data_IF_463947194298
#
_entry.id   IF_463947194298
#
_cell.length_a   1.000
_cell.length_b   1.000
_cell.length_c   1.000
_cell.angle_alpha   90.00
_cell.angle_beta   90.00
_cell.angle_gamma   90.00
#
_symmetry.space_group_name_H-M   'P 1'
#
loop_
_entity.id
_entity.type
_entity.pdbx_description
1 polymer ?
#
# COMPACT_ATOMS: atom_id res chain seq x y z
N UNK A 1 -5.17 3.12 -21.22
CA UNK A 1 -4.12 2.52 -20.43
C UNK A 1 -3.28 2.53 -22.76
N UNK A 2 -2.06 3.21 -22.24
CA UNK A 2 -1.18 3.06 -23.45
C UNK A 2 -0.14 1.87 -23.53
N UNK A 3 0.54 1.72 -24.22
CA UNK A 3 1.60 0.45 -24.22
C UNK A 3 2.51 0.35 -23.12
N UNK A 4 3.14 1.70 -23.18
CA UNK A 4 4.13 1.53 -22.10
C UNK A 4 3.16 0.76 -20.66
N UNK A 5 2.24 1.34 -20.33
CA UNK A 5 1.34 0.84 -19.04
C UNK A 5 0.93 -0.41 -18.85
N UNK A 6 0.75 -0.92 -20.59
CA UNK A 6 0.33 -2.43 -20.59
C UNK A 6 1.84 -3.13 -20.31
N UNK A 7 2.77 -3.12 -20.85
CA UNK A 7 4.13 -3.58 -20.96
C UNK A 7 4.86 -3.41 -19.34
N UNK A 8 4.38 -1.91 -18.34
CA UNK A 8 4.64 -2.02 -17.03
C UNK A 8 3.75 -3.30 -16.48
N UNK A 9 2.37 -3.35 -16.73
CA UNK A 9 1.56 -4.27 -15.94
C UNK A 9 1.75 -5.57 -15.87
N UNK A 10 2.09 -6.08 -17.20
CA UNK A 10 2.92 -7.67 -17.24
C UNK A 10 4.09 -7.76 -16.51
N UNK A 11 4.87 -6.54 -16.44
CA UNK A 11 5.80 -6.79 -15.57
C UNK A 11 5.84 -6.78 -13.97
N UNK A 12 4.49 -5.79 -13.72
CA UNK A 12 4.24 -6.01 -12.13
C UNK A 12 3.57 -7.34 -12.21
N UNK A 13 2.45 -8.02 -12.73
CA UNK A 13 2.49 -9.03 -12.49
C UNK A 13 3.19 -10.07 -12.39
N UNK A 14 4.27 -10.37 -13.38
CA UNK A 14 5.00 -11.23 -13.29
C UNK A 14 6.12 -11.52 -11.69
N UNK A 15 6.40 -9.67 -11.43
CA UNK A 15 6.98 -9.72 -9.99
C UNK A 15 6.24 -10.33 -8.85
N UNK A 16 4.91 -10.02 -8.93
CA UNK A 16 3.46 -10.35 -8.17
C UNK A 16 4.02 -11.76 -8.17
N UNK A 17 3.82 -12.73 -9.42
CA UNK A 17 4.18 -14.35 -9.41
C UNK A 17 4.94 -14.63 -8.66
N UNK A 18 6.41 -14.51 -8.41
CA UNK A 18 7.42 -14.65 -8.34
C UNK A 18 7.82 -14.09 -6.84
N UNK A 19 7.04 -13.18 -6.59
CA UNK A 19 6.96 -13.01 -4.89
C UNK A 19 5.95 -14.13 -4.21
N UNK A 20 4.99 -14.02 -5.05
CA UNK A 20 3.71 -15.47 -4.30
C UNK A 20 4.69 -16.64 -4.29
N UNK A 21 4.96 -17.24 -4.99
CA UNK A 21 6.44 -18.21 -5.77
C UNK A 21 7.23 -18.71 -4.77
N UNK A 22 7.97 -17.49 -4.18
CA UNK A 22 9.01 -17.65 -3.18
C UNK A 22 8.59 -17.21 -1.64
N UNK A 23 7.63 -17.09 -1.16
CA UNK A 23 7.00 -16.30 -0.28
C UNK A 23 5.81 -17.37 0.19
N UNK A 24 4.69 -17.72 -1.01
CA UNK A 24 3.31 -18.41 -0.75
C UNK A 24 2.66 -18.15 -0.59
N UNK A 25 2.66 -16.73 0.00
CA UNK A 25 1.22 -15.39 0.09
C UNK A 25 1.62 -14.26 -0.45
N UNK A 26 1.07 -13.19 -0.81
CA UNK A 26 1.25 -12.27 -1.11
C UNK A 26 1.22 -10.95 -0.54
N UNK A 27 1.70 -10.21 -0.28
CA UNK A 27 2.06 -9.09 0.91
C UNK A 27 0.59 -8.91 2.05
N UNK A 28 0.56 -9.15 3.17
CA UNK A 28 -0.34 -8.78 3.92
C UNK A 28 0.29 -8.16 5.04
N UNK A 29 0.32 -6.90 4.71
CA UNK A 29 0.60 -5.92 5.39
C UNK A 29 -0.05 -5.94 6.98
N UNK A 30 -0.80 -6.35 7.10
CA UNK A 30 -1.42 -6.37 8.45
C UNK A 30 -0.91 -7.58 9.45
N UNK A 31 0.10 -8.23 9.07
CA UNK A 31 0.53 -9.28 10.13
C UNK A 31 1.91 -8.76 10.48
N UNK A 32 1.61 -8.76 12.06
CA UNK A 32 3.25 -8.84 12.08
C UNK A 32 4.22 -9.14 11.74
N UNK A 33 4.32 -10.45 11.95
CA UNK A 33 5.29 -11.90 11.14
C UNK A 33 5.64 -11.56 9.71
N UNK A 34 4.84 -10.68 8.95
CA UNK A 34 5.02 -10.53 7.47
C UNK A 34 6.60 -9.96 7.25
N UNK A 35 7.03 -10.90 6.37
CA UNK A 35 8.33 -10.51 5.77
C UNK A 35 8.73 -8.99 5.02
N UNK A 36 7.70 -8.26 5.28
CA UNK A 36 7.77 -6.56 4.88
C UNK A 36 8.94 -6.61 3.45
N UNK A 37 8.76 -7.93 2.85
CA UNK A 37 9.65 -7.81 1.73
C UNK A 37 11.31 -7.03 1.99
N UNK A 38 11.76 -7.06 3.04
CA UNK A 38 12.77 -6.86 3.63
C UNK A 38 14.60 -6.78 2.85
N UNK A 39 14.29 -8.23 2.64
CA UNK A 39 15.27 -9.07 1.51
C UNK A 39 15.33 -8.61 0.25
N UNK A 40 14.02 -8.05 -0.44
CA UNK A 40 14.06 -7.35 -1.77
C UNK A 40 14.75 -6.37 -1.77
N UNK A 41 14.86 -5.92 -3.32
CA UNK A 41 15.44 -4.47 -3.76
C UNK A 41 14.49 -3.42 -3.55
N UNK A 42 14.78 -2.05 -3.30
CA UNK A 42 13.68 -1.26 -3.19
C UNK A 42 12.87 -1.17 -4.15
N UNK A 43 12.85 -1.03 -5.64
CA UNK A 43 12.20 -0.76 -6.69
C UNK A 43 11.03 -1.88 -6.69
N UNK A 44 11.54 -3.19 -6.15
CA UNK A 44 10.68 -4.36 -5.47
C UNK A 44 9.19 -4.36 -4.58
N UNK A 45 9.88 -3.67 -3.25
CA UNK A 45 9.43 -3.25 -2.52
C UNK A 45 7.87 -1.99 -2.97
N UNK A 46 8.65 -1.29 -2.95
CA UNK A 46 7.89 0.10 -3.90
C UNK A 46 6.63 -0.29 -4.55
N UNK A 47 6.48 -1.07 -5.23
CA UNK A 47 5.48 -1.38 -6.49
C UNK A 47 4.21 -1.93 -5.38
N UNK A 48 4.31 -2.92 -4.37
CA UNK A 48 3.58 -3.10 -3.32
C UNK A 48 3.26 -2.68 -2.42
N UNK A 49 4.31 -1.55 -2.24
CA UNK A 49 3.42 -0.20 -1.08
C UNK A 49 2.88 0.20 -1.72
N UNK A 50 3.42 1.09 -2.83
CA UNK A 50 2.43 2.40 -3.59
C UNK A 50 0.92 1.51 -4.10
N UNK A 51 1.16 0.66 -4.25
CA UNK A 51 -0.26 -0.27 -4.77
C UNK A 51 -1.25 -0.51 -3.64
N UNK A 52 -0.77 -0.52 -2.11
CA UNK A 52 -1.24 -1.14 -1.17
C UNK A 52 -1.92 0.29 -0.26
N UNK A 53 -0.82 1.34 -0.70
CA UNK A 53 -1.20 3.00 0.03
C UNK A 53 -2.53 3.18 -0.85
N UNK A 54 -2.27 3.41 -2.35
CA UNK A 54 -3.41 3.32 -3.34
C UNK A 54 -4.78 3.22 -3.13
N UNK A 55 -4.65 1.34 -2.97
CA UNK A 55 -6.06 0.83 -2.56
C UNK A 55 -6.34 0.80 -1.40
N UNK A 56 -5.87 1.18 -0.90
CA UNK A 56 -6.81 1.40 1.09
C UNK A 56 -7.03 2.87 1.12
N UNK A 57 -6.46 3.48 0.50
CA UNK A 57 -6.69 5.06 0.37
C UNK A 57 -8.32 5.10 -0.33
N UNK A 58 -8.25 4.52 -1.64
CA UNK A 58 -9.24 4.54 -2.48
C UNK A 58 -10.78 4.04 -1.85
N UNK A 59 -10.61 3.02 -1.28
CA UNK A 59 -11.63 2.09 -0.80
C UNK A 59 -11.78 2.43 0.60
N UNK A 60 -11.75 3.04 1.35
CA UNK A 60 -11.65 3.71 2.71
C UNK A 60 -11.27 4.41 3.53
N UNK A 61 -10.43 5.32 2.96
CA UNK A 61 -9.46 6.08 3.70
C UNK A 61 -8.53 5.77 4.07
N UNK A 62 -8.04 6.76 4.53
CA UNK A 62 -6.58 6.64 5.70
C UNK A 62 -6.84 5.55 6.84
N UNK A 63 -8.20 5.39 7.15
CA UNK A 63 -8.80 4.86 8.04
C UNK A 63 -8.53 3.53 7.92
N UNK A 64 -9.09 2.61 6.52
CA UNK A 64 -8.87 1.75 5.34
C UNK A 64 -7.42 1.01 5.84
N UNK A 65 -6.84 2.29 5.10
CA UNK A 65 -5.24 2.38 5.41
C UNK A 65 -4.33 1.78 6.58
N UNK A 66 -4.55 2.49 8.30
CA UNK A 66 -4.30 2.43 9.11
C UNK A 66 -4.43 0.89 9.73
N UNK A 67 -5.50 0.25 9.40
CA UNK A 67 -6.51 -0.96 9.83
C UNK A 67 -5.66 -1.78 9.33
N UNK A 68 -5.42 -1.84 7.96
CA UNK A 68 -5.22 -3.19 6.99
C UNK A 68 -3.80 -2.79 7.01
N UNK A 69 -3.39 -1.87 7.54
CA UNK A 69 -1.35 -1.71 7.50
C UNK A 69 -0.43 -1.93 8.76
N UNK A 70 -1.52 -1.95 9.87
CA UNK A 70 -0.96 -1.50 11.29
C UNK A 70 -0.52 -3.43 11.14
N UNK A 71 0.95 -3.13 12.05
CA UNK A 71 1.84 -2.55 12.23
C UNK A 71 2.67 -1.24 11.42
N UNK A 72 2.93 -2.01 10.01
CA UNK A 72 3.73 -1.86 9.14
C UNK A 72 3.54 -0.14 8.68
N UNK A 73 2.91 0.28 9.03
CA UNK A 73 2.01 1.51 8.04
C UNK A 73 3.18 2.52 7.58
N UNK A 74 4.06 2.50 8.85
CA UNK A 74 5.30 3.52 9.24
C UNK A 74 6.68 3.10 7.89
N UNK A 75 6.77 1.62 7.59
CA UNK A 75 7.78 1.84 6.56
C UNK A 75 6.96 2.23 5.48
N UNK A 76 5.71 1.56 5.41
CA UNK A 76 5.18 1.89 4.03
C UNK A 76 5.44 3.74 3.64
N UNK A 77 4.85 4.65 4.79
CA UNK A 77 4.92 5.92 4.11
C UNK A 77 6.18 5.98 3.86
N UNK A 78 7.71 5.35 5.02
CA UNK A 78 8.97 5.75 4.74
C UNK A 78 9.37 5.38 2.96
N UNK A 79 8.89 4.14 2.17
CA UNK A 79 8.96 3.54 1.29
C UNK A 79 8.34 4.35 0.42
N UNK A 80 6.84 4.81 0.61
CA UNK A 80 6.35 5.47 -0.53
C UNK A 80 6.76 7.35 -0.79
N UNK A 81 7.51 7.90 0.42
CA UNK A 81 7.80 8.95 0.22
C UNK A 81 8.77 9.38 -0.82
N UNK A 82 9.77 8.34 -0.52
CA UNK A 82 10.99 8.03 -1.97
C UNK A 82 10.58 7.58 -3.20
N UNK A 83 9.38 6.62 -3.33
CA UNK A 83 8.84 6.05 -4.48
C UNK A 83 8.04 7.16 -5.22
N UNK A 84 7.29 7.61 -4.86
CA UNK A 84 6.16 8.57 -5.64
C UNK A 84 6.91 9.76 -6.11
N UNK A 85 7.91 10.37 -5.86
CA UNK A 85 8.59 10.95 -6.77
C UNK A 85 9.44 10.41 -7.91
N UNK A 86 9.81 9.47 -7.35
CA UNK A 86 10.97 8.55 -8.37
C UNK A 86 9.92 8.03 -9.62
N UNK A 87 8.52 7.76 -9.78
CA UNK A 87 7.58 7.53 -10.60
C UNK A 87 7.13 8.65 -10.92
N UNK A 88 7.29 9.77 -11.04
CA UNK A 88 6.43 11.46 -11.43
C UNK A 88 5.23 11.48 -10.82
N UNK A 89 4.58 10.81 -9.36
CA UNK A 89 3.92 11.42 -8.60
C UNK A 89 4.14 12.04 -7.36
N UNK A 90 5.08 13.12 -7.55
CA UNK A 90 5.28 13.97 -6.18
C UNK A 90 4.64 14.70 -5.55
N UNK A 91 3.40 15.11 -5.92
CA UNK A 91 1.71 15.17 -4.84
C UNK A 91 1.68 14.43 -4.30
N UNK A 92 1.59 12.92 -4.67
CA UNK A 92 1.12 12.03 -3.49
C UNK A 92 2.37 11.78 -2.46
N UNK A 93 3.74 11.99 -2.41
CA UNK A 93 4.39 12.42 -1.74
C UNK A 93 4.56 13.41 -0.62
N UNK A 94 3.79 14.69 -1.38
CA UNK A 94 3.20 15.65 -0.27
C UNK A 94 2.10 15.52 0.79
N UNK A 95 0.89 14.50 0.11
CA UNK A 95 -0.10 14.17 0.86
C UNK A 95 0.42 13.24 1.94
N UNK A 96 1.44 12.36 1.79
CA UNK A 96 1.85 11.16 3.10
C UNK A 96 2.30 12.16 4.12
N UNK A 97 2.56 13.50 4.04
CA UNK A 97 2.82 13.94 5.17
C UNK A 97 1.47 14.29 6.63
N UNK A 98 0.11 14.17 5.52
CA UNK A 98 -1.12 14.31 6.50
C UNK A 98 -1.70 12.86 6.91
N UNK A 99 -0.95 11.96 5.92
CA UNK A 99 -1.34 10.51 6.35
C UNK A 99 -0.56 10.25 7.39
N UNK A 100 0.76 10.79 7.71
CA UNK A 100 1.74 10.46 8.72
C UNK A 100 1.14 10.87 10.22
N UNK A 101 0.65 11.94 10.27
CA UNK A 101 0.07 12.74 10.98
C UNK A 101 -1.88 11.55 11.39
N UNK A 102 -2.73 11.82 10.54
CA UNK A 102 -3.59 11.00 10.62
C UNK A 102 -4.00 9.22 11.71
N UNK A 103 -2.29 8.85 11.02
CA UNK A 103 -1.63 7.38 11.51
C UNK A 103 -1.40 7.84 12.78
N UNK A 104 -0.21 9.07 13.24
CA UNK A 104 0.07 8.81 14.67
C UNK A 104 -0.96 9.30 15.69
N UNK A 105 -1.89 9.80 15.55
CA UNK A 105 -3.01 10.39 15.99
C UNK A 105 -3.86 9.19 16.29
N UNK A 106 -3.88 8.28 15.15
CA UNK A 106 -5.43 7.22 15.77
C UNK A 106 -4.27 5.87 15.60
N UNK A 107 -3.00 5.43 15.80
CA UNK A 107 -2.77 4.00 15.58
C UNK A 107 -3.02 3.41 17.12
N UNK A 108 -3.14 4.30 18.06
CA UNK A 108 -3.37 3.41 19.63
C UNK A 108 -4.89 2.94 19.67
N UNK A 109 -5.51 3.92 19.16
CA UNK A 109 -7.43 2.86 19.19
C UNK A 109 -7.30 2.60 18.09
N UNK A 110 -6.41 2.55 16.57
CA UNK A 110 -6.60 1.29 15.89
C UNK A 110 -5.60 0.06 16.53
N UNK A 111 -5.16 -0.25 17.02
CA UNK A 111 -4.32 -0.91 18.34
C UNK A 111 -5.85 -1.76 18.93
N UNK A 112 -5.74 -1.37 19.48
CA UNK A 112 -7.22 -1.12 20.63
C UNK A 112 -8.48 -1.72 19.94
N UNK A 113 -8.57 -1.24 19.03
CA UNK A 113 -9.75 -1.73 18.12
C UNK A 113 -9.64 -3.04 17.29
N UNK A 114 -8.40 -3.58 16.86
CA UNK A 114 -7.77 -4.38 15.78
C UNK A 114 -7.85 -5.56 17.24
N UNK A 115 -7.14 -5.51 18.64
CA UNK A 115 -7.55 -6.69 19.35
C UNK A 115 -8.46 -6.88 19.99
N UNK A 116 -9.51 -6.38 20.34
CA UNK A 116 -10.81 -6.65 20.21
C UNK A 116 -11.41 -7.43 19.41
N UNK A 117 -11.50 -7.06 18.34
CA UNK A 117 -12.00 -7.55 16.64
C UNK A 117 -11.14 -9.17 16.75
N UNK A 118 -10.05 -9.43 16.85
CA UNK A 118 -9.59 -10.43 17.24
C UNK A 118 -10.28 -11.46 17.84
N UNK A 119 -10.24 -10.68 19.52
CA UNK A 119 -10.25 -11.21 20.85
C UNK A 119 -12.28 -11.87 20.78
N UNK A 120 -13.05 -11.25 20.11
CA UNK A 120 -14.31 -11.07 19.66
C UNK A 120 -14.74 -12.29 18.52
N UNK A 121 -13.51 -12.82 18.04
CA UNK A 121 -13.83 -13.34 16.29
C UNK A 121 -14.33 -12.47 15.38
N UNK A 122 -14.48 -11.56 15.09
CA UNK A 122 -15.84 -11.24 14.30
C UNK A 122 -14.71 -10.91 13.26
N UNK A 123 -13.89 -11.41 12.95
CA UNK A 123 -12.65 -11.28 11.73
C UNK A 123 -13.55 -12.60 10.49
N UNK A 124 -14.44 -12.96 10.71
CA UNK A 124 -14.95 -13.82 9.18
C UNK A 124 -16.09 -13.42 8.75
N UNK A 125 -17.01 -12.33 9.25
CA UNK A 125 -18.28 -12.12 8.46
C UNK A 125 -18.41 -10.73 8.06
N UNK A 126 -18.33 -10.40 6.77
CA UNK A 126 -18.62 -8.92 5.84
C UNK A 126 -18.93 -7.79 6.72
N UNK A 127 -19.13 -7.69 8.02
CA UNK A 127 -19.14 -6.33 8.10
C UNK A 127 -18.75 -6.22 9.64
N UNK A 128 -17.39 -5.82 9.76
CA UNK A 128 -16.94 -5.47 11.38
C UNK A 128 -17.44 -4.64 11.99
N UNK A 129 -18.21 -4.86 12.59
CA UNK A 129 -18.80 -3.39 13.62
C UNK A 129 -17.61 -2.53 13.90
N UNK A 130 -16.60 -3.12 14.25
CA UNK A 130 -15.54 -2.55 15.34
C UNK A 130 -14.94 -1.70 13.88
N UNK A 131 -14.86 -2.24 12.61
CA UNK A 131 -13.64 -1.33 11.67
C UNK A 131 -14.31 -0.12 10.98
N UNK A 132 -16.20 -0.65 11.20
CA UNK A 132 -17.09 0.64 10.36
C UNK A 132 -16.77 1.44 12.00
N UNK A 133 -17.29 1.39 13.21
CA UNK A 133 -16.63 2.29 14.15
C UNK A 133 -15.56 3.09 14.44
N UNK A 134 -14.27 2.31 13.95
CA UNK A 134 -12.93 2.82 13.99
C UNK A 134 -12.95 4.12 12.57
N UNK A 135 -13.90 3.01 11.00
CA UNK A 135 -13.60 4.01 10.32
C UNK A 135 -14.44 5.42 10.56
N UNK A 136 -15.16 5.34 11.41
CA UNK A 136 -16.23 6.73 11.41
C UNK A 136 -15.67 7.68 12.43
N UNK A 137 -14.82 7.21 13.74
CA UNK A 137 -13.89 7.56 14.48
C UNK A 137 -12.81 8.52 13.24
N UNK A 138 -11.98 8.23 12.72
CA UNK A 138 -11.36 8.37 11.87
C UNK A 138 -11.55 9.19 10.80
N UNK A 139 -12.55 8.57 10.24
CA UNK A 139 -13.52 10.24 9.27
C UNK A 139 -13.98 11.48 10.19
N UNK A 140 -14.39 11.43 11.74
CA UNK A 140 -14.60 12.61 12.52
C UNK A 140 -13.27 13.37 13.19
N UNK A 141 -11.89 12.82 12.86
CA UNK A 141 -11.02 13.42 13.02
C UNK A 141 -10.44 14.11 11.73
N UNK A 142 -10.35 13.43 10.78
CA UNK A 142 -10.34 14.30 9.45
C UNK A 142 -10.72 13.86 8.74
N UNK A 143 -11.38 14.35 7.63
CA UNK A 143 -12.46 14.01 6.48
C UNK A 143 -11.62 13.97 5.47
N UNK A 144 -10.20 14.30 5.58
CA UNK A 144 -9.16 13.78 4.46
C UNK A 144 -9.40 14.26 3.10
N UNK A 145 -9.72 15.78 3.16
CA UNK A 145 -9.58 16.43 1.98
C UNK A 145 -8.26 16.28 0.74
N UNK A 146 -7.49 16.26 1.68
CA UNK A 146 -6.05 15.47 1.09
C UNK A 146 -5.93 14.29 0.25
N UNK A 147 -7.01 13.10 0.45
CA UNK A 147 -7.19 11.89 -0.04
C UNK A 147 -7.35 11.92 -1.25
N UNK A 148 -7.71 13.07 -1.92
CA UNK A 148 -8.73 12.89 -3.10
C UNK A 148 -7.46 12.94 -4.56
N UNK A 149 -5.68 12.84 -3.68
CA UNK A 149 -4.89 12.91 -4.83
C UNK A 149 -5.11 11.21 -5.21
N UNK A 150 -5.10 10.32 -4.18
CA UNK A 150 -4.94 8.96 -4.40
C UNK A 150 -5.96 8.20 -5.13
N UNK A 151 -7.83 9.20 -5.20
CA UNK A 151 -8.70 8.11 -5.63
C UNK A 151 -8.72 8.39 -7.43
N UNK A 152 -7.84 8.21 -8.11
CA UNK A 152 -6.97 8.86 -9.17
C UNK A 152 -6.61 7.60 -9.64
N UNK A 153 -6.28 7.03 -11.21
CA UNK A 153 -5.73 6.45 -11.37
C UNK A 153 -4.03 6.90 -11.77
N UNK A 154 -4.16 7.96 -11.60
CA UNK A 154 -2.93 8.79 -12.64
C UNK A 154 -1.31 8.71 -11.64
N UNK A 155 -1.41 7.59 -10.39
CA UNK A 155 0.15 7.75 -10.14
C UNK A 155 0.49 5.99 -10.55
N UNK A 156 -0.93 5.54 -10.25
CA UNK A 156 -0.62 3.70 -10.57
C UNK A 156 -0.24 3.95 -12.09
N UNK A 157 -1.04 4.72 -13.28
CA UNK A 157 -1.24 4.46 -14.50
C UNK A 157 0.75 4.97 -14.66
N UNK A 158 1.83 6.16 -13.70
CA UNK A 158 2.77 6.92 -13.71
C UNK A 158 4.28 5.52 -13.28
N UNK A 159 3.96 4.96 -12.06
CA UNK A 159 4.45 3.80 -12.07
C UNK A 159 4.51 2.52 -12.62
N UNK A 160 3.10 2.66 -13.65
CA UNK A 160 3.19 1.51 -14.74
C UNK A 160 3.74 2.06 -15.77
N UNK A 161 4.29 3.11 -15.96
CA UNK A 161 5.15 3.83 -17.12
C UNK A 161 6.35 3.62 -16.82
N UNK A 162 6.91 3.84 -15.60
CA UNK A 162 8.19 3.65 -14.55
C UNK A 162 8.22 2.25 -15.13
N UNK A 163 8.18 1.12 -14.41
CA UNK A 163 8.06 -0.10 -14.60
C UNK A 163 8.72 -0.26 -15.71
N UNK A 164 8.00 0.12 -17.04
CA UNK A 164 8.15 -0.38 -18.66
C UNK A 164 9.31 0.21 -18.97
N UNK A 165 9.84 1.84 -18.44
CA UNK A 165 11.18 2.04 -18.42
C UNK A 165 12.58 1.59 -17.78
N UNK A 166 11.92 1.07 -17.18
CA UNK A 166 13.22 -0.01 -15.97
C UNK A 166 12.67 -1.18 -16.33
N UNK A 167 12.36 -1.81 -17.22
CA UNK A 167 11.83 -3.42 -17.77
C UNK A 167 13.23 -4.19 -17.46
N UNK A 168 14.74 -3.59 -17.74
CA UNK A 168 16.08 -4.01 -17.36
C UNK A 168 16.12 -4.83 -16.25
N UNK A 169 16.08 -3.96 -15.25
CA UNK A 169 15.95 -3.79 -14.11
C UNK A 169 15.51 -5.15 -13.37
N UNK A 170 13.65 -5.08 -14.04
CA UNK A 170 12.44 -6.25 -13.07
C UNK A 170 13.58 -7.63 -14.04
N UNK A 171 13.71 -7.65 -15.39
CA UNK A 171 13.89 -8.65 -15.77
C UNK A 171 14.89 -9.41 -14.97
N UNK A 172 15.92 -8.49 -14.56
CA UNK A 172 17.55 -8.73 -14.14
C UNK A 172 16.60 -9.54 -12.95
N UNK A 173 16.02 -9.29 -11.99
CA UNK A 173 15.46 -9.24 -10.63
C UNK A 173 15.15 -10.90 -10.78
N UNK A 174 13.89 -10.68 -11.55
CA UNK A 174 13.15 -12.31 -12.39
C UNK A 174 14.02 -13.16 -12.51
N UNK A 175 15.27 -12.97 -12.76
CA UNK A 175 16.57 -14.38 -12.64
C UNK A 175 16.25 -14.27 -14.97
N UNK A 176 15.64 -13.14 -15.58
CA UNK A 176 16.05 -12.98 -17.06
C UNK A 176 16.81 -12.54 -17.63
N UNK A 177 18.11 -13.03 -17.78
CA UNK A 177 19.22 -12.03 -18.30
C UNK A 177 18.77 -12.22 -19.88
N UNK A 178 18.30 -10.86 -20.49
CA UNK A 178 18.90 -10.40 -21.66
C UNK A 178 20.07 -10.32 -21.81
#
# INVERSE_FOLDING_TARGET
MDDAQRKGRALWDAVATHLDEKYGTGPEWGEPDYHTLAAEPFEVRMLFVLGSIEYNIANGGWGQFLWNCLPHWRLMIDIAEKAYPMTGAPRHAEALGDLRRCCLHSEADAMATKRRAIAERNFLVHTYPLFGEFLDRARAYDDGQWQHVFYGDDAHLALLSWLAANEGLFRRYLGQVQ
#
